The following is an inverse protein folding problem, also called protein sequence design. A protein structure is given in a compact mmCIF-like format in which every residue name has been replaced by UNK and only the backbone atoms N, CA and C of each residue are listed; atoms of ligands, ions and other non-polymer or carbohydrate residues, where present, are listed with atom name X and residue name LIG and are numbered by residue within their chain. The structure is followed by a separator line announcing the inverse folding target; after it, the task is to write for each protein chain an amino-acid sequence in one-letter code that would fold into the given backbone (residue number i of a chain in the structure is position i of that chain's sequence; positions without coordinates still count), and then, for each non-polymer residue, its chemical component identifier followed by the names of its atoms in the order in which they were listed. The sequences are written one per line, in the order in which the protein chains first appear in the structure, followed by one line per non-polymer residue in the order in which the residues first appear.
data_IF_213780494302
#
_entry.id   IF_213780494302
#
_cell.length_a   1.000
_cell.length_b   1.000
_cell.length_c   1.000
_cell.angle_alpha   90.00
_cell.angle_beta   90.00
_cell.angle_gamma   90.00
#
_symmetry.space_group_name_H-M   'P 1'
#
loop_
_entity.id
_entity.type
_entity.pdbx_description
1 polymer ?
#
# COMPACT_ATOMS: atom_id res chain seq x y z
N UNK A 1 0.59 -1.49 -0.39
CA UNK A 1 0.92 -3.22 0.41
C UNK A 1 -0.08 -3.97 1.17
N UNK A 2 0.16 -2.96 2.16
CA UNK A 2 -0.86 -3.69 3.22
C UNK A 2 -2.56 -3.86 2.77
N UNK A 3 -2.87 -3.20 1.95
CA UNK A 3 -4.15 -3.42 2.00
C UNK A 3 -4.79 -4.33 0.75
N UNK A 4 -3.60 -4.60 -0.19
CA UNK A 4 -3.60 -5.49 -1.12
C UNK A 4 -3.87 -6.69 -0.54
N UNK A 5 -3.03 -7.31 0.67
CA UNK A 5 -2.91 -8.66 1.64
C UNK A 5 -4.35 -8.26 2.09
N UNK A 6 -4.85 -7.42 2.36
CA UNK A 6 -6.40 -7.45 3.21
C UNK A 6 -7.41 -7.71 2.42
N UNK A 7 -7.37 -7.14 0.81
CA UNK A 7 -7.93 -7.31 -0.06
C UNK A 7 -7.88 -9.38 -0.49
N UNK A 8 -6.53 -9.60 -0.53
CA UNK A 8 -6.27 -11.18 -0.84
C UNK A 8 -7.21 -11.86 0.35
N UNK A 9 -6.93 -11.26 1.67
CA UNK A 9 -7.79 -12.53 3.00
C UNK A 9 -9.19 -12.12 2.32
N UNK A 10 -9.89 -11.26 2.15
CA UNK A 10 -11.09 -10.89 1.74
C UNK A 10 -12.12 -11.42 0.37
N UNK A 11 -10.98 -12.19 -0.03
CA UNK A 11 -11.66 -13.25 -1.76
C UNK A 11 -10.63 -13.03 -3.00
N UNK A 12 -10.04 -11.50 -3.40
CA UNK A 12 -9.75 -11.20 -4.28
C UNK A 12 -8.20 -12.29 -4.49
N UNK A 13 -7.88 -12.75 -6.04
CA UNK A 13 -6.44 -13.30 -5.80
C UNK A 13 -5.33 -12.29 -6.11
N UNK A 14 -4.07 -12.62 -6.08
CA UNK A 14 -3.00 -12.03 -6.65
C UNK A 14 -3.07 -11.74 -7.65
N UNK A 15 -3.08 -12.39 -8.65
CA UNK A 15 -3.07 -11.75 -9.92
C UNK A 15 -4.58 -11.00 -10.37
N UNK A 16 -5.58 -10.77 -9.53
CA UNK A 16 -6.63 -9.86 -9.67
C UNK A 16 -6.17 -8.69 -9.31
N UNK A 17 -5.47 -8.44 -8.33
CA UNK A 17 -5.15 -7.21 -7.60
C UNK A 17 -4.16 -6.69 -8.42
N UNK A 18 -3.21 -7.70 -9.18
CA UNK A 18 -2.44 -6.81 -9.79
C UNK A 18 -2.39 -5.89 -11.05
N UNK A 19 -3.20 -7.15 -11.75
CA UNK A 19 -3.88 -6.72 -13.05
C UNK A 19 -4.70 -4.91 -12.85
N UNK A 20 -5.40 -5.47 -11.63
CA UNK A 20 -6.44 -4.15 -11.26
C UNK A 20 -5.71 -2.68 -10.98
N UNK A 21 -4.17 -2.94 -10.44
CA UNK A 21 -3.57 -1.96 -10.22
C UNK A 21 -2.83 -1.33 -11.09
N UNK A 22 -1.97 -2.35 -11.98
CA UNK A 22 -1.96 -2.12 -13.59
C UNK A 22 -2.41 -1.14 -14.67
N UNK A 23 -3.70 -1.93 -14.58
CA UNK A 23 -4.82 -1.09 -15.10
C UNK A 23 -5.57 0.04 -14.49
N UNK A 24 -4.95 0.23 -13.45
CA UNK A 24 -5.02 1.82 -13.27
C UNK A 24 -3.91 2.85 -13.65
N UNK A 25 -2.72 2.44 -13.90
CA UNK A 25 -1.08 2.50 -14.75
C UNK A 25 -0.45 2.64 -13.95
N UNK A 26 -0.04 1.45 -12.04
CA UNK A 26 1.01 1.06 -11.65
C UNK A 26 2.34 0.69 -12.75
N UNK A 27 3.84 0.31 -12.74
CA UNK A 27 4.32 0.13 -13.09
C UNK A 27 3.96 -1.60 -12.57
N UNK A 28 3.62 -1.66 -12.11
CA UNK A 28 3.73 -3.39 -11.51
C UNK A 28 3.04 -3.14 -10.58
N UNK A 29 2.02 -4.84 -10.65
CA UNK A 29 1.37 -4.97 -9.02
C UNK A 29 1.77 -5.54 -7.83
N UNK A 30 1.20 -4.88 -6.78
CA UNK A 30 1.81 -5.46 -5.56
C UNK A 30 2.28 -6.87 -5.18
N UNK A 31 2.09 -7.94 -5.73
CA UNK A 31 2.36 -9.19 -5.29
C UNK A 31 3.78 -9.46 -6.49
N UNK A 32 3.89 -8.87 -7.58
CA UNK A 32 4.72 -9.20 -8.43
C UNK A 32 5.74 -8.73 -7.81
N UNK A 33 6.14 -6.90 -7.14
CA UNK A 33 6.61 -6.40 -6.72
C UNK A 33 6.89 -6.93 -5.23
N UNK A 34 5.79 -8.09 -4.11
CA UNK A 34 6.67 -8.48 -3.20
C UNK A 34 7.41 -10.24 -3.55
N UNK A 35 7.33 -10.19 -4.37
CA UNK A 35 7.65 -11.91 -5.00
C UNK A 35 9.06 -11.03 -5.33
N UNK A 36 9.24 -10.14 -6.12
CA UNK A 36 10.55 -9.16 -7.23
C UNK A 36 11.64 -9.15 -5.68
N UNK A 37 10.84 -8.38 -4.70
CA UNK A 37 12.03 -8.27 -3.43
C UNK A 37 12.42 -9.41 -2.50
N UNK A 38 11.08 -10.51 -2.52
CA UNK A 38 11.69 -11.53 -0.94
C UNK A 38 10.70 -11.32 -0.76
N UNK A 39 9.71 -11.88 -0.17
CA UNK A 39 9.04 -12.46 0.99
C UNK A 39 9.25 -12.23 2.26
N UNK A 40 10.77 -13.23 2.46
CA UNK A 40 11.55 -13.46 3.40
C UNK A 40 11.94 -12.33 4.08
N UNK A 41 12.36 -11.28 3.34
CA UNK A 41 13.06 -10.41 4.36
C UNK A 41 12.50 -9.37 5.71
N UNK A 42 10.80 -9.57 5.34
CA UNK A 42 9.91 -9.04 6.73
C UNK A 42 9.96 -10.25 7.47
N UNK A 43 9.81 -11.58 6.48
CA UNK A 43 9.32 -12.77 7.72
C UNK A 43 11.21 -13.20 8.78
N UNK A 44 11.60 -12.81 8.29
CA UNK A 44 13.01 -13.32 8.81
C UNK A 44 13.13 -12.53 10.11
N UNK A 45 12.67 -10.93 9.85
CA UNK A 45 12.86 -9.83 10.51
C UNK A 45 12.21 -9.99 12.06
N UNK A 46 10.93 -10.70 11.79
CA UNK A 46 10.18 -11.00 12.71
C UNK A 46 10.20 -12.00 13.51
N UNK A 47 10.71 -13.19 12.90
CA UNK A 47 10.99 -14.43 13.36
C UNK A 47 12.14 -14.21 14.23
N UNK A 48 13.58 -13.30 13.79
CA UNK A 48 14.38 -12.92 14.69
C UNK A 48 14.04 -12.18 16.09
N UNK A 49 13.24 -10.92 15.82
CA UNK A 49 12.66 -10.28 16.88
C UNK A 49 11.47 -10.88 17.64
N UNK A 50 11.29 -12.21 17.58
CA UNK A 50 9.95 -12.57 17.85
C UNK A 50 8.38 -12.24 17.73
N UNK A 51 8.34 -11.15 17.07
CA UNK A 51 7.29 -10.66 17.35
C UNK A 51 6.00 -11.25 16.58
N UNK A 52 4.71 -11.70 16.92
CA UNK A 52 3.83 -11.97 15.77
C UNK A 52 3.54 -11.18 14.84
N UNK A 53 3.09 -11.78 13.14
CA UNK A 53 3.30 -11.79 11.40
C UNK A 53 1.50 -10.98 12.15
N UNK A 54 1.60 -9.36 11.71
CA UNK A 54 0.22 -8.55 11.89
C UNK A 54 -0.14 -8.80 10.85
N UNK A 55 -1.82 -9.43 10.78
CA UNK A 55 -2.35 -9.53 10.05
C UNK A 55 -2.70 -9.56 8.26
N UNK A 56 -2.03 -8.18 8.12
CA UNK A 56 -1.75 -8.21 6.48
C UNK A 56 -0.60 -9.22 6.11
N UNK A 57 0.30 -9.37 6.98
CA UNK A 57 1.74 -10.01 6.66
C UNK A 57 1.42 -11.81 6.66
N UNK A 58 0.38 -12.18 7.31
CA UNK A 58 0.52 -13.72 7.69
C UNK A 58 0.18 -14.71 5.99
N UNK A 59 -0.32 -14.26 5.33
CA UNK A 59 0.03 -15.14 3.68
C UNK A 59 0.87 -14.87 3.51
N UNK A 60 1.49 -13.78 3.50
CA UNK A 60 3.21 -13.61 2.98
C UNK A 60 4.28 -14.55 3.95
N UNK A 61 3.67 -14.41 4.86
CA UNK A 61 4.76 -15.56 6.41
C UNK A 61 4.07 -17.29 6.10
N UNK A 62 3.09 -17.54 5.90
CA UNK A 62 2.95 -18.48 5.28
C UNK A 62 3.52 -19.58 4.51
N UNK A 63 3.08 -18.53 3.38
CA UNK A 63 4.51 -18.62 2.07
C UNK A 63 5.78 -18.97 2.11
N UNK A 64 6.35 -18.49 3.03
CA UNK A 64 7.57 -18.14 3.58
C UNK A 64 7.98 -19.75 4.41
N UNK A 65 7.07 -19.94 5.33
CA UNK A 65 6.81 -21.57 5.75
C UNK A 65 7.24 -22.70 4.88
N UNK A 66 6.85 -22.92 3.61
CA UNK A 66 6.81 -23.07 2.65
C UNK A 66 8.46 -23.35 1.49
N UNK A 67 9.16 -22.43 1.94
CA UNK A 67 10.22 -21.31 1.18
C UNK A 67 9.81 -21.34 -0.18
N UNK A 68 8.22 -20.92 -0.65
CA UNK A 68 8.12 -19.55 -1.38
C UNK A 68 8.36 -18.09 -0.63
N UNK A 69 9.77 -18.25 -1.46
CA UNK A 69 10.29 -16.58 -1.08
C UNK A 69 9.73 -15.45 -2.34
N UNK A 70 9.60 -15.97 -2.96
CA UNK A 70 9.81 -15.27 -4.57
C UNK A 70 10.45 -15.28 -5.55
N UNK A 71 10.81 -14.78 -6.70
CA UNK A 71 11.32 -15.07 -8.00
C UNK A 71 12.54 -15.49 -7.71
N UNK A 72 13.36 -15.76 -6.52
CA UNK A 72 14.57 -16.21 -6.21
C UNK A 72 14.49 -17.56 -6.02
N UNK A 73 13.11 -18.21 -5.57
CA UNK A 73 13.10 -19.32 -4.80
C UNK A 73 12.16 -19.68 -6.20
N UNK A 74 12.32 -19.48 -7.21
CA UNK A 74 11.33 -19.49 -8.37
C UNK A 74 9.54 -19.80 -7.76
N UNK A 75 9.45 -19.27 -6.86
CA UNK A 75 7.95 -19.44 -5.74
C UNK A 75 7.69 -18.49 -4.99
N UNK A 76 6.63 -17.71 -5.15
CA UNK A 76 6.09 -17.00 -4.07
C UNK A 76 4.53 -16.52 -4.34
N UNK A 77 4.10 -15.67 -3.92
CA UNK A 77 2.88 -15.28 -4.37
C UNK A 77 2.06 -15.86 -6.22
N UNK A 78 3.06 -15.92 -6.48
CA UNK A 78 3.45 -16.51 -7.85
C UNK A 78 4.30 -17.32 -8.39
N UNK A 79 4.41 -18.57 -9.41
CA UNK A 79 5.64 -19.32 -9.99
C UNK A 79 6.43 -18.92 -10.96
N UNK A 80 7.17 -18.79 -11.17
CA UNK A 80 8.29 -18.66 -12.00
C UNK A 80 8.86 -20.14 -12.58
N UNK A 81 9.40 -19.58 -13.72
CA UNK A 81 10.41 -20.69 -14.55
C UNK A 81 11.79 -20.17 -14.77
N UNK A 82 12.70 -21.30 -14.49
CA UNK A 82 13.71 -20.83 -14.06
C UNK A 82 14.36 -19.72 -15.31
N UNK A 83 15.19 -18.74 -14.81
CA UNK A 83 15.65 -17.70 -15.93
C UNK A 83 14.52 -16.56 -16.12
N UNK A 84 13.23 -16.57 -16.25
CA UNK A 84 12.38 -15.93 -16.42
C UNK A 84 11.95 -15.32 -15.32
N UNK A 85 11.30 -14.11 -15.49
CA UNK A 85 10.91 -13.14 -14.44
C UNK A 85 9.24 -12.74 -14.35
N UNK A 86 8.38 -13.54 -15.60
CA UNK A 86 6.93 -13.92 -16.13
C UNK A 86 6.34 -15.00 -14.67
N UNK A 87 5.19 -13.93 -14.01
CA UNK A 87 4.48 -14.58 -13.13
C UNK A 87 3.45 -15.79 -13.71
N UNK A 88 3.57 -16.52 -13.20
CA UNK A 88 2.68 -17.57 -13.68
C UNK A 88 1.79 -18.17 -12.55
N UNK A 89 0.28 -18.03 -12.57
CA UNK A 89 -0.57 -18.52 -11.26
C UNK A 89 -0.22 -19.51 -10.50
N UNK A 90 -0.03 -19.30 -9.05
CA UNK A 90 0.02 -20.20 -8.23
C UNK A 90 -1.44 -20.92 -7.55
N UNK A 91 -2.08 -21.46 -8.08
CA UNK A 91 -3.17 -22.35 -7.32
C UNK A 91 -3.31 -23.15 -6.13
N UNK A 92 -1.80 -23.79 -6.13
CA UNK A 92 -1.96 -24.48 -4.94
C UNK A 92 -1.59 -23.45 -3.73
N UNK A 93 -1.36 -22.06 -3.99
CA UNK A 93 -1.37 -21.10 -2.73
C UNK A 93 -2.84 -21.18 -2.24
N UNK A 94 -3.92 -21.34 -2.89
CA UNK A 94 -5.54 -20.86 -2.41
C UNK A 94 -6.03 -21.75 -1.49
N UNK A 95 -5.21 -23.00 -0.57
CA UNK A 95 -5.24 -23.63 0.30
C UNK A 95 -5.36 -22.80 1.56
N UNK A 96 -3.77 -22.37 1.49
CA UNK A 96 -3.22 -21.11 1.85
C UNK A 96 -4.30 -20.01 2.19
N UNK A 97 -4.81 -19.26 1.36
CA UNK A 97 -5.48 -18.15 1.40
C UNK A 97 -6.74 -18.62 2.30
N UNK A 98 -6.86 -19.87 1.88
CA UNK A 98 -8.52 -20.23 2.82
C UNK A 98 -8.72 -20.28 4.22
N UNK A 99 -7.38 -20.94 4.24
CA UNK A 99 -7.21 -20.96 5.30
C UNK A 99 -6.68 -19.80 6.70
N UNK A 100 -5.78 -19.24 5.82
CA UNK A 100 -5.29 -17.91 7.12
C UNK A 100 -6.97 -17.01 7.14
N UNK A 101 -7.70 -17.18 5.97
CA UNK A 101 -8.75 -15.97 5.79
C UNK A 101 -9.64 -16.66 6.68
N UNK A 102 -10.30 -17.65 6.71
CA UNK A 102 -10.90 -18.59 7.81
C UNK A 102 -10.59 -18.56 9.49
N UNK A 103 -9.08 -18.66 9.47
CA UNK A 103 -8.76 -18.61 10.83
C UNK A 103 -8.52 -17.25 11.62
N UNK A 104 -8.74 -16.22 10.84
CA UNK A 104 -9.12 -14.89 10.94
C UNK A 104 -10.18 -14.51 10.72
N UNK A 105 -11.30 -14.89 10.59
CA UNK A 105 -12.52 -14.34 11.02
C UNK A 105 -13.12 -14.04 9.45
N UNK A 106 -12.37 -13.93 8.14
CA UNK A 106 -13.00 -13.71 7.25
C UNK A 106 -13.89 -14.65 5.66
N UNK A 107 -14.93 -13.65 5.56
CA UNK A 107 -15.94 -14.67 4.79
C UNK A 107 -15.01 -14.58 3.32
N UNK A 108 -14.68 -15.09 2.29
CA UNK A 108 -14.04 -15.00 0.97
C UNK A 108 -15.22 -14.55 0.40
N UNK A 109 -15.81 -13.59 -0.23
CA UNK A 109 -16.10 -12.67 -1.46
C UNK A 109 -15.51 -12.49 -3.14
N UNK A 110 -16.52 -12.30 -4.04
CA UNK A 110 -16.04 -11.84 -4.73
C UNK A 110 -15.87 -10.10 -4.90
N UNK A 111 -14.83 -9.41 -5.28
CA UNK A 111 -14.16 -7.91 -5.18
C UNK A 111 -14.12 -7.72 -6.44
N UNK A 112 -14.71 -6.42 -7.03
CA UNK A 112 -14.63 -5.71 -8.32
C UNK A 112 -13.03 -5.24 -8.28
N UNK A 113 -12.22 -5.22 -9.21
CA UNK A 113 -11.82 -4.11 -10.07
C UNK A 113 -11.53 -2.92 -9.43
N UNK A 114 -12.78 -2.34 -9.37
CA UNK A 114 -12.94 -0.72 -8.75
C UNK A 114 -12.52 -0.79 -7.74
N UNK A 115 -13.15 -1.54 -6.64
CA UNK A 115 -12.84 -1.75 -4.91
C UNK A 115 -11.62 -1.64 -4.98
N UNK A 116 -10.80 -2.91 -5.51
CA UNK A 116 -9.30 -2.70 -5.77
C UNK A 116 -8.48 -1.63 -5.44
N UNK A 117 -8.79 -0.59 -6.75
CA UNK A 117 -8.00 0.18 -7.06
C UNK A 117 -8.74 1.29 -6.12
N UNK A 118 -10.06 1.42 -5.68
CA UNK A 118 -10.51 2.30 -4.65
C UNK A 118 -9.33 2.14 -3.45
N UNK A 119 -9.82 1.39 -2.97
CA UNK A 119 -9.22 0.63 -1.30
C UNK A 119 -7.47 0.76 -1.75
N UNK A 120 -6.78 0.58 -2.12
CA UNK A 120 -5.82 0.94 -2.39
C UNK A 120 -5.12 2.27 -2.69
N UNK A 121 -5.88 3.09 -3.45
CA UNK A 121 -5.41 4.42 -3.72
C UNK A 121 -5.78 5.44 -2.79
N UNK A 122 -6.90 5.58 -2.20
CA UNK A 122 -7.45 6.02 -1.15
C UNK A 122 -6.67 5.66 0.12
N UNK A 123 -6.16 4.63 0.51
CA UNK A 123 -5.31 4.30 1.25
C UNK A 123 -4.16 5.24 1.64
N UNK A 124 -3.46 4.87 -0.05
CA UNK A 124 -2.10 6.33 -0.37
C UNK A 124 -2.84 7.72 -0.24
N UNK A 125 -3.87 8.21 -0.46
CA UNK A 125 -4.22 9.14 -0.70
C UNK A 125 -4.71 10.25 1.11
N UNK A 126 -5.10 8.97 2.12
CA UNK A 126 -5.15 9.34 3.56
C UNK A 126 -4.45 9.46 4.04
N UNK A 127 -3.31 8.43 3.87
CA UNK A 127 -1.99 8.68 4.31
C UNK A 127 -1.14 9.64 4.50
N UNK A 128 -1.17 9.80 3.19
CA UNK A 128 -0.38 11.09 2.37
C UNK A 128 -1.02 12.32 2.97
N UNK A 129 -2.65 12.41 2.99
CA UNK A 129 -2.85 13.90 4.09
C UNK A 129 -2.63 14.08 5.44
N UNK A 130 -2.58 12.78 5.82
CA UNK A 130 -2.22 12.66 7.50
C UNK A 130 -0.75 13.06 7.51
N UNK A 131 0.25 12.57 6.72
CA UNK A 131 2.12 12.97 6.41
C UNK A 131 2.09 14.28 6.20
N UNK A 132 0.82 15.19 5.54
CA UNK A 132 0.95 16.67 4.94
C UNK A 132 0.47 16.99 6.23
N UNK A 133 -0.52 16.91 7.17
CA UNK A 133 -1.27 17.74 8.38
C UNK A 133 0.18 17.16 9.39
N UNK A 134 0.82 16.46 9.53
CA UNK A 134 1.83 16.39 10.76
C UNK A 134 2.78 16.91 10.55
N UNK A 135 3.29 17.17 8.90
CA UNK A 135 4.51 18.10 8.82
C UNK A 135 5.72 17.09 8.70
N UNK A 136 5.52 16.05 8.15
CA UNK A 136 6.26 14.79 7.88
C UNK A 136 6.59 15.29 6.61
N UNK A 137 6.04 15.74 5.28
CA UNK A 137 5.73 16.06 4.40
C UNK A 137 5.82 17.58 4.00
N UNK A 138 6.27 18.43 3.48
CA UNK A 138 5.67 19.76 3.47
C UNK A 138 5.10 20.01 2.34
N UNK A 139 5.30 19.03 1.30
CA UNK A 139 4.13 19.98 0.60
C UNK A 139 3.56 18.75 0.07
N UNK A 140 2.19 18.36 -0.36
CA UNK A 140 1.62 17.48 -1.22
C UNK A 140 2.72 17.47 -2.41
N UNK A 141 3.35 18.46 -3.79
CA UNK A 141 3.89 17.71 -4.35
C UNK A 141 4.97 16.99 -4.29
N UNK A 142 5.35 17.34 -2.86
CA UNK A 142 6.61 16.10 -2.44
C UNK A 142 6.33 14.64 -2.72
N UNK A 143 5.39 14.40 -2.11
CA UNK A 143 4.75 13.10 -1.38
C UNK A 143 4.54 12.36 -3.60
N UNK A 144 3.72 13.01 -4.08
CA UNK A 144 3.65 13.33 -5.53
C UNK A 144 4.71 13.08 -6.21
N UNK A 145 6.15 13.59 -6.03
CA UNK A 145 7.22 13.53 -6.85
C UNK A 145 7.89 12.14 -6.33
N UNK A 146 7.88 11.41 -5.14
CA UNK A 146 7.86 10.50 -4.49
C UNK A 146 7.58 9.07 -4.66
N UNK A 147 6.09 9.02 -5.48
CA UNK A 147 4.99 8.49 -5.21
C UNK A 147 5.80 8.03 -6.88
N UNK A 148 5.96 8.57 -7.66
CA UNK A 148 5.97 8.84 -9.56
C UNK A 148 7.07 8.15 -9.23
N UNK A 149 8.32 8.74 -8.95
CA UNK A 149 9.94 8.22 -9.33
C UNK A 149 10.37 6.97 -8.60
N UNK A 150 9.32 6.93 -6.69
CA UNK A 150 10.15 5.91 -6.09
C UNK A 150 9.14 4.45 -6.33
N UNK A 151 7.86 4.77 -6.46
CA UNK A 151 6.78 3.50 -6.71
C UNK A 151 6.02 3.39 -8.00
N UNK A 152 6.54 3.69 -8.87
CA UNK A 152 5.80 3.60 -9.79
C UNK A 152 3.88 4.22 -10.36
N UNK A 153 4.21 5.42 -9.56
CA UNK A 153 2.52 5.93 -9.71
C UNK A 153 2.75 6.43 -10.79
N UNK A 154 1.57 6.06 -11.77
CA UNK A 154 1.29 6.93 -13.52
C UNK A 154 1.21 8.60 -13.11
N UNK A 155 2.32 8.55 -14.21
CA UNK A 155 3.11 10.08 -14.55
C UNK A 155 1.96 11.15 -14.62
N UNK A 156 0.87 10.24 -15.39
CA UNK A 156 -0.09 11.46 -16.36
C UNK A 156 -1.44 11.46 -15.36
N UNK A 157 -1.25 10.82 -13.72
CA UNK A 157 -1.96 10.92 -13.09
C UNK A 157 -1.50 11.98 -12.27
N UNK A 158 -0.21 12.28 -12.19
CA UNK A 158 0.40 13.79 -11.56
C UNK A 158 0.64 12.90 -9.96
N UNK A 159 0.69 11.86 -9.47
CA UNK A 159 1.00 11.43 -8.06
C UNK A 159 -0.31 11.14 -7.42
N UNK A 160 -0.49 10.98 -5.94
CA UNK A 160 -1.59 10.81 -4.79
C UNK A 160 -2.28 11.69 -4.95
N UNK A 161 -1.24 12.64 -4.44
CA UNK A 161 -2.24 14.14 -3.96
C UNK A 161 -2.84 14.57 -5.26
N UNK A 162 -2.29 14.76 -6.20
CA UNK A 162 -2.37 15.49 -7.42
C UNK A 162 -4.03 14.90 -8.19
N UNK A 163 -3.89 13.53 -7.83
CA UNK A 163 -5.16 12.73 -8.18
C UNK A 163 -6.25 12.82 -7.29
N UNK A 164 -6.00 12.79 -5.95
CA UNK A 164 -7.16 13.25 -4.99
C UNK A 164 -7.82 14.26 -5.54
N UNK A 165 -6.91 15.56 -5.83
CA UNK A 165 -7.70 17.14 -6.20
C UNK A 165 -8.30 16.94 -7.51
N UNK A 166 -7.56 15.80 -8.75
CA UNK A 166 -8.71 15.56 -9.90
C UNK A 166 -9.72 14.95 -9.20
N UNK A 167 -10.37 14.20 -8.85
CA UNK A 167 -11.19 13.38 -7.94
C UNK A 167 -12.68 14.35 -7.42
N UNK A 168 -11.70 15.69 -6.62
CA UNK A 168 -12.50 16.38 -6.05
C UNK A 168 -12.26 15.52 -4.63
N UNK A 169 -11.73 16.21 -3.42
CA UNK A 169 -11.88 15.60 -2.22
C UNK A 169 -12.94 15.75 -1.58
N UNK A 170 -14.24 16.15 -2.05
CA UNK A 170 -15.72 15.48 -1.14
C UNK A 170 -15.49 14.09 -1.81
N UNK A 171 -15.61 13.51 -3.33
CA UNK A 171 -15.57 12.35 -3.32
C UNK A 171 -14.92 11.58 -3.03
N UNK A 172 -13.32 11.66 -2.55
CA UNK A 172 -12.29 10.77 -1.85
C UNK A 172 -12.96 10.70 -0.26
N UNK A 173 -13.43 11.58 0.21
CA UNK A 173 -14.12 11.52 1.62
C UNK A 173 -15.07 10.55 1.73
N UNK A 174 -16.27 10.91 0.60
CA UNK A 174 -17.50 10.13 0.65
C UNK A 174 -16.70 8.80 0.35
N UNK A 175 -15.98 8.40 -0.19
CA UNK A 175 -15.38 6.64 -0.48
C UNK A 175 -14.26 6.50 0.48
N UNK A 176 -13.90 7.26 0.88
CA UNK A 176 -13.12 6.58 2.59
C UNK A 176 -14.17 6.41 3.61
N UNK A 177 -15.54 7.19 3.69
CA UNK A 177 -16.24 6.74 4.89
C UNK A 177 -16.77 5.53 4.27
N UNK A 178 -17.52 5.28 3.39
CA UNK A 178 -18.05 3.76 2.66
C UNK A 178 -16.64 2.56 2.61
N UNK A 179 -15.73 3.04 2.20
CA UNK A 179 -14.86 1.48 2.84
C UNK A 179 -14.47 1.65 4.71
N UNK A 180 -14.83 2.86 5.05
CA UNK A 180 -14.75 2.76 6.47
C UNK A 180 -15.58 1.67 7.05
N UNK A 181 -16.90 2.02 7.03
CA UNK A 181 -18.59 1.28 7.00
C UNK A 181 -18.34 0.06 6.35
N UNK A 182 -17.00 -0.47 5.71
CA UNK A 182 -17.77 -1.56 4.45
C UNK A 182 -16.99 -3.04 5.52
N UNK A 183 -15.52 -2.39 5.51
CA UNK A 183 -14.40 -3.10 6.32
C UNK A 183 -14.12 -3.15 7.57
N UNK A 184 -14.49 -1.98 8.38
CA UNK A 184 -14.59 -1.27 9.52
C UNK A 184 -13.31 -1.01 10.00
N UNK A 185 -12.18 -1.26 9.04
CA UNK A 185 -10.65 -0.40 8.98
C UNK A 185 -10.56 0.98 9.33
N UNK A 186 -9.51 1.32 10.20
CA UNK A 186 -9.41 2.88 10.73
C UNK A 186 -8.82 3.26 9.32
N UNK A 187 -7.85 2.35 8.62
CA UNK A 187 -6.62 3.24 7.60
C UNK A 187 -7.92 3.96 6.43
N UNK A 188 -9.29 3.54 6.61
CA UNK A 188 -9.94 4.57 5.58
C UNK A 188 -11.07 5.80 6.59
N UNK A 189 -10.62 5.59 7.75
CA UNK A 189 -11.41 6.74 8.75
C UNK A 189 -10.60 7.98 8.07
N UNK A 190 -11.58 9.10 7.49
CA UNK A 190 -10.88 10.23 6.47
C UNK A 190 -10.36 11.23 7.72
N UNK A 191 -8.90 11.28 6.81
CA UNK A 191 -8.04 12.40 7.21
C UNK A 191 -8.91 13.81 7.64
N UNK A 192 -8.51 14.42 8.69
CA UNK A 192 -8.70 15.55 9.27
C UNK A 192 -8.56 16.80 8.09
N UNK A 193 -8.03 16.69 7.82
CA UNK A 193 -7.12 17.34 6.63
C UNK A 193 -7.98 17.71 5.54
N UNK A 194 -8.54 16.58 5.03
CA UNK A 194 -9.69 15.75 3.83
C UNK A 194 -10.82 16.71 4.06
N UNK A 195 -11.24 16.14 5.05
CA UNK A 195 -12.46 16.92 5.74
C UNK A 195 -12.86 18.01 5.59
N UNK A 196 -11.70 18.65 6.12
CA UNK A 196 -11.67 20.32 6.48
C UNK A 196 -11.52 21.08 4.47
N UNK A 197 -10.36 20.61 3.90
CA UNK A 197 -10.39 20.98 2.58
C UNK A 197 -11.56 20.21 1.51
N UNK A 198 -12.10 19.10 2.00
CA UNK A 198 -13.44 19.68 0.67
C UNK A 198 -14.74 20.12 1.57
N UNK A 199 -14.79 20.62 2.77
CA UNK A 199 -16.07 21.45 2.94
C UNK A 199 -15.73 22.36 3.04
N UNK A 200 -14.42 22.97 2.58
CA UNK A 200 -14.24 24.62 1.95
C UNK A 200 -13.86 24.71 0.81
N UNK A 201 -14.29 23.48 -0.41
CA UNK A 201 -13.52 23.31 -1.43
C UNK A 201 -12.56 23.58 -1.94
N UNK A 202 -11.63 23.45 -0.85
CA UNK A 202 -9.84 23.56 -1.44
C UNK A 202 -9.38 22.56 -1.88
N UNK A 203 -7.89 22.65 -1.84
CA UNK A 203 -7.10 21.45 -2.79
C UNK A 203 -5.83 21.17 -1.38
N UNK A 204 -5.20 19.83 -1.78
CA UNK A 204 -4.36 19.26 -0.92
C UNK A 204 -2.57 20.56 -1.16
N UNK A 205 -2.59 20.92 -2.24
CA UNK A 205 -1.36 21.91 -2.99
C UNK A 205 -1.81 23.10 -2.41
N UNK A 206 -3.09 23.42 -1.76
CA UNK A 206 -3.02 24.97 -0.74
C UNK A 206 -2.82 24.22 0.39
N UNK A 207 -2.75 23.50 1.25
CA UNK A 207 -2.72 23.06 2.39
C UNK A 207 -1.19 24.26 2.90
N UNK A 208 -1.73 25.05 4.04
CA UNK A 208 -0.70 25.15 4.53
C UNK A 208 0.15 24.67 5.02
N UNK A 209 1.67 25.25 4.70
CA UNK A 209 2.59 24.55 4.69
C UNK A 209 3.15 25.24 6.77
N UNK A 210 3.23 23.64 7.36
CA UNK A 210 3.61 23.81 9.20
C UNK A 210 5.00 23.88 8.57
N UNK A 211 5.40 25.49 9.12
CA UNK A 211 6.48 25.75 9.32
C UNK A 211 7.40 24.97 10.36
N UNK A 212 8.47 25.19 10.20
CA UNK A 212 9.71 24.00 11.06
C UNK A 212 9.39 22.78 10.99
N UNK A 213 10.36 22.12 10.84
CA UNK A 213 10.67 20.45 11.18
C UNK A 213 10.58 20.53 12.29
N UNK A 214 9.66 19.63 13.05
CA UNK A 214 9.92 19.11 14.65
C UNK A 214 10.92 18.36 14.10
N UNK A 215 12.01 18.19 14.90
CA UNK A 215 13.31 17.44 15.05
C UNK A 215 12.87 15.73 15.76
N UNK A 216 11.94 15.44 14.89
CA UNK A 216 11.59 13.66 15.02
C UNK A 216 12.31 12.92 14.48
N UNK A 217 13.06 12.90 13.84
CA UNK A 217 14.46 12.10 13.07
C UNK A 217 15.97 12.65 13.86
N UNK A 218 16.03 11.73 15.21
CA UNK A 218 17.03 11.86 15.56
C UNK A 218 18.52 11.54 15.07
N UNK A 219 18.80 12.48 13.43
CA UNK A 219 19.92 12.32 12.69
C UNK A 219 20.38 14.01 12.76
N UNK A 220 21.18 14.27 14.04
CA UNK A 220 22.47 15.52 14.19
C UNK A 220 23.38 15.26 12.54
N UNK A 221 23.08 16.02 11.94
CA UNK A 221 23.59 16.61 10.96
C UNK A 221 25.13 16.84 11.00
N UNK A 222 25.41 17.72 12.51
CA UNK A 222 26.07 18.47 12.78
C UNK A 222 27.54 17.84 12.83
N UNK A 223 27.21 16.47 12.77
CA UNK A 223 28.61 15.72 13.22
C UNK A 223 29.09 15.13 11.82
N UNK A 224 28.66 15.43 10.65
CA UNK A 224 29.10 15.37 9.06
C UNK A 224 29.76 16.09 8.34
N UNK A 225 29.78 17.68 9.07
CA UNK A 225 30.40 18.98 8.88
C UNK A 225 31.60 19.13 9.04
N UNK A 226 32.45 18.30 9.86
CA UNK A 226 33.74 18.08 9.83
C UNK A 226 34.96 17.65 9.10
N UNK A 227 35.43 18.56 7.99
CA UNK A 227 36.53 17.60 7.73
C UNK A 227 36.54 17.53 6.05
N UNK A 228 36.29 18.22 5.26
CA UNK A 228 36.99 18.76 4.04
C UNK A 228 37.92 19.88 4.12
#
# INVERSE_FOLDING_TARGET
TAQANMLLLEGALPHQIDQALESFGLNMGPFRMMDLIGLDLGWRARKLSGQESPLPTKIGDALCEQNRFGQKSNAGYYNYTEGSRAPNPAPENEEIYNKISSENGFTRREISDEEIIDRCILALINEGADILSEGVAQRAADIDVVYINGYGFPIWRGGPMHHANAMGLNIVVEKLQKYKEITGSEIYKPSEMLIKLANENGKLNEAPLKGERKEKLGFDMSSVAGDF
#
